data_IF_642812765071
#
_entry.id   IF_642812765071
#
_cell.length_a   1.000
_cell.length_b   1.000
_cell.length_c   1.000
_cell.angle_alpha   90.00
_cell.angle_beta   90.00
_cell.angle_gamma   90.00
#
_symmetry.space_group_name_H-M   'P 1'
#
loop_
_entity.id
_entity.type
_entity.pdbx_description
1 polymer ?
#
# COMPACT_ATOMS: atom_id res chain seq x y z
N UNK A 1 -4.74 12.95 13.59
CA UNK A 1 -4.41 11.77 13.12
C UNK A 1 -4.24 10.84 12.94
N UNK A 2 -4.52 10.07 11.81
CA UNK A 2 -4.56 8.81 12.07
C UNK A 2 -5.60 8.47 10.25
N UNK A 3 -5.84 8.35 9.08
CA UNK A 3 -5.49 6.61 8.94
C UNK A 3 -4.88 5.30 8.73
N UNK A 4 -3.81 5.63 9.47
CA UNK A 4 -2.66 4.33 8.69
C UNK A 4 -3.47 2.66 8.79
N UNK A 5 -4.52 2.86 8.05
CA UNK A 5 -5.04 1.86 7.48
C UNK A 5 -6.53 2.66 6.55
N UNK A 6 -6.65 1.49 5.60
CA UNK A 6 -8.44 1.52 4.98
C UNK A 6 -9.21 1.91 5.57
N UNK A 7 -9.16 3.57 5.53
CA UNK A 7 -10.23 4.40 5.97
C UNK A 7 -12.05 4.06 5.77
N UNK A 8 -12.05 3.17 4.70
CA UNK A 8 -13.50 2.50 4.86
C UNK A 8 -13.75 1.34 5.69
N UNK A 9 -12.64 0.09 5.50
CA UNK A 9 -12.92 -1.12 6.30
C UNK A 9 -12.17 -1.58 7.50
N UNK A 10 -10.82 -0.04 7.90
CA UNK A 10 -10.09 -0.38 8.69
C UNK A 10 -9.05 -1.44 8.50
N UNK A 11 -8.84 -2.08 7.19
CA UNK A 11 -7.65 -2.75 6.79
C UNK A 11 -6.58 -2.29 7.13
N UNK A 12 -5.09 -3.23 7.11
CA UNK A 12 -4.39 -2.30 7.60
C UNK A 12 -2.99 -2.84 5.56
N UNK A 13 -3.83 -4.06 5.84
CA UNK A 13 -3.51 -4.53 4.39
C UNK A 13 -3.96 -3.88 2.95
N UNK A 14 -2.61 -3.54 2.18
CA UNK A 14 -3.08 -2.92 0.96
C UNK A 14 -1.86 -2.90 -0.10
N UNK A 15 -2.49 -2.75 -1.32
CA UNK A 15 -1.51 -3.43 -2.48
C UNK A 15 -1.76 -2.64 -3.59
N UNK A 16 -0.30 -2.12 -3.96
CA UNK A 16 -0.08 -1.32 -5.38
C UNK A 16 0.21 -1.83 -6.48
N UNK A 17 -0.07 -1.24 -7.59
CA UNK A 17 0.52 -1.87 -9.00
C UNK A 17 1.94 -1.36 -9.16
N UNK A 18 3.02 -1.81 -9.58
CA UNK A 18 4.22 -1.28 -10.49
C UNK A 18 4.28 -0.14 -11.58
N UNK A 19 4.29 1.06 -11.02
CA UNK A 19 4.52 1.49 -12.56
C UNK A 19 4.95 1.20 -13.47
N UNK A 20 6.20 0.36 -13.47
CA UNK A 20 7.60 -0.01 -14.32
C UNK A 20 6.44 -1.79 -15.37
N UNK A 21 6.46 -2.28 -14.26
CA UNK A 21 4.96 -3.19 -14.71
C UNK A 21 3.80 -3.57 -13.88
N UNK A 22 3.04 -3.77 -14.78
CA UNK A 22 1.65 -2.93 -14.44
C UNK A 22 0.95 -4.70 -13.72
N UNK A 23 1.68 -5.89 -14.49
CA UNK A 23 1.48 -7.42 -13.80
C UNK A 23 1.91 -7.46 -12.33
N UNK A 24 2.60 -6.76 -12.23
CA UNK A 24 3.60 -6.67 -10.96
C UNK A 24 2.30 -6.07 -9.78
N UNK A 25 2.26 -6.58 -8.86
CA UNK A 25 1.64 -6.05 -7.54
C UNK A 25 2.52 -6.53 -6.58
N UNK A 26 2.41 -5.45 -5.75
CA UNK A 26 3.34 -5.20 -4.34
C UNK A 26 2.46 -4.63 -3.34
N UNK A 27 2.04 -5.99 -2.46
CA UNK A 27 1.25 -6.02 -1.10
C UNK A 27 2.03 -5.84 0.14
N UNK A 28 1.46 -4.91 1.11
CA UNK A 28 2.45 -4.21 2.10
C UNK A 28 1.06 -3.81 3.67
N UNK A 29 1.71 -4.36 4.71
CA UNK A 29 0.84 -3.80 5.80
C UNK A 29 1.24 -2.39 6.20
N UNK A 30 0.67 -2.09 6.71
CA UNK A 30 0.61 -0.80 7.81
C UNK A 30 1.22 -1.09 9.40
N UNK A 31 2.19 -1.55 9.67
CA UNK A 31 2.33 -1.21 11.28
C UNK A 31 2.67 0.09 11.35
N UNK A 32 2.36 0.42 12.87
CA UNK A 32 2.60 1.92 13.37
C UNK A 32 2.63 2.86 12.39
N UNK A 33 2.23 3.10 11.44
CA UNK A 33 2.87 4.55 10.94
C UNK A 33 3.99 4.08 9.63
N UNK A 34 4.76 2.50 9.76
CA UNK A 34 5.45 2.36 8.68
C UNK A 34 5.19 1.27 7.64
N UNK A 35 4.97 0.85 6.88
CA UNK A 35 5.20 0.03 5.56
C UNK A 35 5.89 -0.79 5.73
N UNK A 36 5.10 -1.86 5.72
CA UNK A 36 5.68 -3.73 6.08
C UNK A 36 5.58 -4.42 4.86
N UNK A 37 6.50 -4.63 4.22
CA UNK A 37 6.06 -5.20 2.90
C UNK A 37 5.43 -6.73 3.19
N UNK A 38 4.34 -7.57 2.96
CA UNK A 38 4.53 -8.84 3.03
C UNK A 38 5.38 -10.01 1.80
N UNK A 39 5.04 -8.88 0.99
CA UNK A 39 6.23 -9.75 -0.21
C UNK A 39 7.60 -10.44 0.31
N UNK A 40 7.61 -10.98 0.06
CA UNK A 40 9.48 -11.90 0.19
C UNK A 40 10.32 -11.70 -0.29
N UNK A 41 9.99 -11.51 -1.97
CA UNK A 41 10.51 -11.62 -2.86
C UNK A 41 10.42 -9.98 -3.61
N UNK A 42 10.90 -9.26 -3.03
CA UNK A 42 10.86 -7.55 -3.73
C UNK A 42 12.15 -7.55 -4.25
N UNK A 43 13.12 -8.45 -3.96
CA UNK A 43 14.97 -8.55 -4.72
C UNK A 43 15.43 -7.37 -3.94
N UNK A 44 16.17 -7.28 -4.61
CA UNK A 44 17.46 -6.16 -3.89
C UNK A 44 17.05 -4.65 -4.38
N UNK A 45 16.02 -4.19 -5.13
CA UNK A 45 15.25 -2.71 -5.36
C UNK A 45 13.78 -2.74 -4.82
N UNK A 46 13.32 -2.89 -3.59
CA UNK A 46 11.92 -2.80 -3.26
C UNK A 46 11.57 -1.90 -3.46
N UNK A 47 10.18 -1.60 -4.24
CA UNK A 47 9.26 -0.95 -4.99
C UNK A 47 9.12 0.47 -3.77
N UNK A 48 9.38 1.96 -3.98
CA UNK A 48 8.94 2.72 -3.35
C UNK A 48 8.01 3.43 -3.33
N UNK A 49 6.83 2.79 -2.14
CA UNK A 49 5.50 3.76 -2.21
C UNK A 49 5.38 5.37 -1.87
N UNK A 50 5.20 6.21 -2.76
CA UNK A 50 5.17 7.52 -2.99
C UNK A 50 3.73 7.78 -1.91
N UNK A 51 3.67 9.08 -1.97
CA UNK A 51 2.72 9.51 -1.52
C UNK A 51 1.27 9.53 -2.81
N UNK A 52 2.12 9.70 -4.04
CA UNK A 52 1.35 9.83 -5.55
C UNK A 52 0.95 8.37 -5.67
N UNK A 53 1.22 7.37 -5.15
CA UNK A 53 1.18 5.95 -5.51
C UNK A 53 -0.45 5.18 -5.48
N UNK A 54 -0.81 4.45 -6.50
CA UNK A 54 -2.32 4.28 -6.08
C UNK A 54 -2.37 2.85 -5.20
N UNK A 55 -2.98 2.80 -4.16
CA UNK A 55 -2.82 1.92 -3.27
C UNK A 55 -4.52 1.48 -3.44
N UNK A 56 -4.42 0.07 -2.97
CA UNK A 56 -5.90 -0.54 -3.18
C UNK A 56 -6.05 -1.32 -2.07
N UNK A 57 -6.78 -1.35 -1.49
CA UNK A 57 -7.25 -2.21 -0.29
C UNK A 57 -7.95 -3.95 -0.52
N UNK A 58 -6.87 -4.80 0.18
CA UNK A 58 -7.49 -6.20 -0.36
C UNK A 58 -8.41 -6.74 -0.15
N UNK A 59 -9.29 -5.79 1.02
CA UNK A 59 -10.36 -6.41 1.56
C UNK A 59 -12.15 -5.61 1.48
N UNK A 60 -11.55 -4.47 0.29
CA UNK A 60 -12.92 -3.28 0.33
C UNK A 60 -12.08 -3.01 -0.99
N UNK A 61 -13.42 -2.60 -1.71
CA UNK A 61 -13.27 -1.57 -2.94
C UNK A 61 -12.33 -0.34 -2.76
N UNK A 62 -12.21 -0.13 -1.60
CA UNK A 62 -11.45 1.52 -1.37
C UNK A 62 -10.25 1.29 -2.14
N UNK A 63 -9.64 2.17 -3.10
CA UNK A 63 -8.71 2.60 -3.90
C UNK A 63 -8.24 4.18 -3.77
N UNK A 64 -7.46 4.47 -3.26
CA UNK A 64 -6.94 5.75 -3.25
C UNK A 64 -5.35 6.15 -3.31
N UNK A 65 -4.93 7.21 -3.29
CA UNK A 65 -3.34 7.89 -3.46
C UNK A 65 -2.88 7.62 -2.05
N UNK A 66 -2.10 7.16 -1.84
CA UNK A 66 -0.92 6.55 -0.26
C UNK A 66 -0.82 7.82 0.55
N UNK A 67 -0.74 8.96 -0.20
CA UNK A 67 -1.17 10.44 1.07
C UNK A 67 -2.22 10.67 1.38
N UNK A 68 -3.37 9.80 1.26
CA UNK A 68 -4.34 9.69 1.85
C UNK A 68 -4.58 9.28 3.82
N UNK A 69 -3.41 7.89 3.51
CA UNK A 69 -3.64 7.53 4.80
C UNK A 69 -2.42 7.89 5.23
N UNK A 70 -1.02 8.84 5.21
CA UNK A 70 -0.36 9.46 5.83
C UNK A 70 -0.94 10.53 6.59
N UNK A 71 -2.58 11.29 6.15
CA UNK A 71 -3.12 12.04 6.92
C UNK A 71 -3.51 12.54 8.19
#
# INVERSE_FOLDING_TARGET
>A
MKPMQCPDCGSRRLYFKDPDDQYTLYEFELKEGEIVYIDQDLGSHPPKVEADTETFCDRCAWHDKFRVLKK
#
